data_IF_493426695466
#
_entry.id   IF_493426695466
#
_cell.length_a   1.000
_cell.length_b   1.000
_cell.length_c   1.000
_cell.angle_alpha   90.00
_cell.angle_beta   90.00
_cell.angle_gamma   90.00
#
_symmetry.space_group_name_H-M   'P 1'
#
loop_
_entity.id
_entity.type
_entity.pdbx_description
1 polymer ?
#
# COMPACT_ATOMS: atom_id res chain seq x y z
N UNK A 1 -20.96 -18.64 -51.19
CA UNK A 1 -19.82 -19.56 -50.10
C UNK A 1 -18.60 -18.93 -49.87
N UNK A 2 -17.79 -18.42 -50.61
CA UNK A 2 -16.64 -17.47 -50.20
C UNK A 2 -16.83 -16.09 -49.57
N UNK A 3 -17.48 -15.17 -49.77
CA UNK A 3 -18.67 -14.09 -49.21
C UNK A 3 -18.59 -14.39 -47.80
N UNK A 4 -19.86 -15.34 -47.59
CA UNK A 4 -20.32 -16.29 -46.17
C UNK A 4 -19.05 -16.19 -45.53
N UNK A 5 -18.24 -16.94 -45.49
CA UNK A 5 -16.47 -17.31 -44.79
C UNK A 5 -16.35 -15.98 -44.67
N UNK A 6 -15.97 -15.33 -45.54
CA UNK A 6 -15.00 -13.80 -45.10
C UNK A 6 -16.05 -13.26 -43.91
N UNK A 7 -17.14 -12.69 -44.43
CA UNK A 7 -17.83 -12.13 -43.44
C UNK A 7 -17.64 -12.94 -41.88
N UNK A 8 -18.06 -14.09 -41.52
CA UNK A 8 -18.37 -14.94 -40.98
C UNK A 8 -16.53 -14.12 -39.99
N UNK A 9 -15.46 -14.62 -40.82
CA UNK A 9 -14.10 -14.10 -40.42
C UNK A 9 -14.02 -12.98 -39.85
N UNK A 10 -14.21 -12.01 -40.49
CA UNK A 10 -14.15 -10.56 -40.64
C UNK A 10 -15.21 -10.44 -38.58
N UNK A 11 -16.27 -10.89 -38.48
CA UNK A 11 -17.11 -11.13 -36.85
C UNK A 11 -15.88 -11.74 -36.06
N UNK A 12 -15.63 -12.86 -36.26
CA UNK A 12 -15.03 -13.37 -35.75
C UNK A 12 -13.78 -12.58 -35.09
N UNK A 13 -13.11 -12.37 -35.79
CA UNK A 13 -11.70 -10.88 -35.77
C UNK A 13 -11.94 -10.22 -34.63
N UNK A 14 -13.09 -9.16 -35.33
CA UNK A 14 -13.41 -8.34 -34.54
C UNK A 14 -13.79 -8.77 -33.09
N UNK A 15 -14.66 -10.13 -32.94
CA UNK A 15 -15.17 -10.38 -31.98
C UNK A 15 -13.57 -10.32 -30.83
N UNK A 16 -12.81 -11.45 -31.23
CA UNK A 16 -11.55 -11.84 -30.94
C UNK A 16 -10.58 -10.35 -30.62
N UNK A 17 -10.54 -9.36 -31.25
CA UNK A 17 -10.12 -8.14 -30.83
C UNK A 17 -10.58 -7.60 -29.46
N UNK A 18 -12.12 -7.25 -29.32
CA UNK A 18 -12.76 -6.49 -28.50
C UNK A 18 -12.61 -7.34 -27.27
N UNK A 19 -12.68 -8.12 -27.52
CA UNK A 19 -12.41 -9.53 -26.05
C UNK A 19 -11.18 -9.39 -25.67
N UNK A 20 -10.22 -9.28 -26.25
CA UNK A 20 -8.86 -9.08 -26.01
C UNK A 20 -7.86 -7.65 -25.74
N UNK A 21 -8.88 -6.45 -26.09
CA UNK A 21 -8.91 -5.20 -25.39
C UNK A 21 -9.61 -5.15 -24.53
N UNK A 22 -10.78 -5.94 -23.67
CA UNK A 22 -11.75 -5.40 -22.66
C UNK A 22 -10.46 -6.42 -21.57
N UNK A 23 -10.03 -7.65 -22.04
CA UNK A 23 -9.06 -8.03 -21.23
C UNK A 23 -8.18 -7.54 -20.73
N UNK A 24 -6.79 -6.69 -22.03
CA UNK A 24 -6.20 -6.08 -21.42
C UNK A 24 -6.66 -4.34 -20.47
N UNK A 25 -7.69 -4.17 -20.70
CA UNK A 25 -8.24 -3.11 -19.84
C UNK A 25 -8.47 -3.70 -18.28
N UNK A 26 -9.17 -4.90 -18.56
CA UNK A 26 -9.68 -4.74 -17.05
C UNK A 26 -8.31 -5.76 -16.25
N UNK A 27 -6.92 -6.25 -17.12
CA UNK A 27 -6.08 -6.06 -16.21
C UNK A 27 -5.26 -4.80 -16.06
N UNK A 28 -4.98 -3.89 -16.73
CA UNK A 28 -5.18 -2.44 -16.52
C UNK A 28 -5.47 -1.99 -15.33
N UNK A 29 -7.16 -2.56 -15.20
CA UNK A 29 -7.76 -1.62 -14.09
C UNK A 29 -7.06 -2.42 -12.49
N UNK A 30 -7.01 -3.44 -12.64
CA UNK A 30 -6.36 -4.31 -11.60
C UNK A 30 -6.19 -3.25 -10.23
N UNK A 31 -6.71 -3.61 -9.24
CA UNK A 31 -6.44 -2.55 -8.19
C UNK A 31 -5.45 -2.84 -7.68
N UNK A 32 -4.53 -3.47 -7.70
CA UNK A 32 -3.02 -3.47 -7.11
C UNK A 32 -2.08 -2.81 -7.98
N UNK A 33 -2.24 -2.75 -9.09
CA UNK A 33 -1.49 -1.65 -9.95
C UNK A 33 -2.35 0.07 -10.28
N UNK A 34 -3.64 -0.20 -10.37
CA UNK A 34 -4.18 0.95 -9.42
C UNK A 34 -3.74 1.91 -8.59
N UNK A 35 -3.66 1.39 -7.58
CA UNK A 35 -2.71 1.84 -6.01
C UNK A 35 -2.09 2.52 -6.24
N UNK A 36 -0.97 1.43 -7.15
CA UNK A 36 0.67 2.05 -6.58
C UNK A 36 0.75 2.89 -8.19
N UNK A 37 0.28 3.01 -9.00
CA UNK A 37 0.40 4.36 -9.60
C UNK A 37 -0.47 5.77 -9.14
N UNK A 38 -1.55 5.43 -8.37
CA UNK A 38 -2.13 6.47 -7.77
C UNK A 38 -0.84 7.03 -6.54
N UNK A 39 -0.08 6.39 -6.12
CA UNK A 39 0.66 6.30 -4.58
C UNK A 39 1.94 7.21 -5.85
N UNK A 40 2.29 6.66 -6.75
CA UNK A 40 3.35 7.32 -7.67
C UNK A 40 3.33 8.99 -8.10
N UNK A 41 1.58 8.84 -8.68
CA UNK A 41 1.31 10.11 -8.66
C UNK A 41 0.97 11.39 -7.89
N UNK A 42 0.90 10.78 -6.48
CA UNK A 42 0.53 11.45 -5.39
C UNK A 42 2.03 11.87 -4.49
N UNK A 43 3.19 11.03 -5.04
CA UNK A 43 4.22 11.67 -4.24
C UNK A 43 5.34 12.14 -5.42
N UNK A 44 5.03 11.94 -6.53
CA UNK A 44 6.09 12.62 -7.50
C UNK A 44 6.92 12.17 -7.80
N UNK A 45 7.53 10.81 -6.80
CA UNK A 45 8.74 10.67 -7.17
C UNK A 45 8.57 8.75 -6.66
N UNK A 46 10.11 8.28 -7.06
CA UNK A 46 9.79 6.52 -6.59
C UNK A 46 9.86 6.91 -5.18
N UNK A 47 8.88 5.75 -4.62
CA UNK A 47 9.19 5.50 -2.72
C UNK A 47 10.42 5.18 -2.37
N UNK A 48 11.11 5.51 -1.48
CA UNK A 48 11.87 4.42 -0.69
C UNK A 48 11.51 3.65 -0.08
N UNK A 49 10.41 3.51 0.93
CA UNK A 49 9.54 2.86 1.68
C UNK A 49 7.85 2.72 0.96
N UNK A 50 7.40 1.99 1.08
CA UNK A 50 5.82 1.75 0.39
C UNK A 50 5.24 0.49 0.71
N UNK A 51 3.76 0.84 1.41
CA UNK A 51 3.26 -0.26 1.73
C UNK A 51 2.11 -0.60 1.12
N UNK A 52 1.21 -1.54 0.68
CA UNK A 52 0.19 -1.47 -0.37
C UNK A 52 -1.02 -2.52 0.52
N UNK A 53 -2.09 -2.24 0.98
CA UNK A 53 -3.34 -3.07 1.40
C UNK A 53 -4.31 -3.31 0.19
N UNK A 54 -3.93 -4.20 -1.00
CA UNK A 54 -4.76 -4.24 -2.23
C UNK A 54 -6.23 -4.60 -1.60
N UNK A 55 -7.01 -5.08 -0.57
CA UNK A 55 -8.33 -5.58 -0.32
C UNK A 55 -8.46 -4.37 0.74
N UNK A 56 -8.17 -3.56 1.49
CA UNK A 56 -8.39 -2.23 2.00
C UNK A 56 -8.36 -1.60 1.00
N UNK A 57 -7.47 -1.74 0.46
CA UNK A 57 -7.37 -0.21 -0.94
C UNK A 57 -6.75 0.82 -0.34
N UNK A 58 -6.10 0.39 0.89
CA UNK A 58 -5.00 1.29 1.14
C UNK A 58 -3.63 1.56 0.97
N UNK A 59 -3.01 2.22 0.76
CA UNK A 59 -1.67 2.65 0.46
C UNK A 59 -1.26 3.59 0.91
N UNK A 60 0.26 3.45 1.72
CA UNK A 60 1.63 4.77 1.67
C UNK A 60 2.87 4.51 1.22
N UNK A 61 3.22 5.38 1.52
CA UNK A 61 4.51 5.50 0.65
C UNK A 61 5.16 7.21 1.74
N UNK A 62 6.80 6.65 1.68
CA UNK A 62 7.44 8.28 1.86
C UNK A 62 8.49 7.84 0.94
N UNK A 63 8.82 9.35 0.58
CA UNK A 63 10.05 9.66 0.29
C UNK A 63 10.98 10.79 0.49
N UNK A 64 12.46 10.87 0.58
CA UNK A 64 13.82 11.68 1.33
C UNK A 64 13.55 12.98 0.55
N UNK A 65 13.21 12.65 -0.67
CA UNK A 65 13.84 13.48 -2.15
C UNK A 65 12.95 15.02 -1.75
N UNK A 66 11.79 14.41 -1.18
CA UNK A 66 10.25 15.38 -1.52
C UNK A 66 10.29 15.66 0.04
N UNK A 67 10.17 14.80 1.06
CA UNK A 67 10.15 15.32 2.10
C UNK A 67 8.75 15.15 2.52
N UNK A 68 8.35 14.16 2.00
CA UNK A 68 6.65 13.54 2.16
C UNK A 68 6.16 11.97 2.29
N UNK A 69 5.17 11.95 3.51
CA UNK A 69 4.74 10.99 3.37
C UNK A 69 3.35 10.55 3.06
N UNK A 70 2.64 10.41 2.20
CA UNK A 70 1.34 9.98 1.73
C UNK A 70 0.52 8.87 1.94
N UNK A 71 -0.34 8.60 2.38
CA UNK A 71 -1.46 8.00 2.59
C UNK A 71 -2.40 8.29 1.51
N UNK A 72 -3.09 6.98 1.14
CA UNK A 72 -3.97 6.78 0.28
C UNK A 72 -5.22 5.64 0.49
N UNK A 73 -6.41 5.97 0.30
CA UNK A 73 -7.58 4.89 0.01
C UNK A 73 -8.33 4.84 -0.80
N UNK A 74 -9.75 3.84 -1.05
CA UNK A 74 -10.50 3.83 -1.83
C UNK A 74 -9.68 3.49 -3.42
N UNK A 75 -8.64 2.43 -2.86
CA UNK A 75 -8.06 2.19 -4.09
C UNK A 75 -7.25 3.61 -4.88
N UNK A 76 -6.96 4.40 -4.20
CA UNK A 76 -6.03 5.39 -4.94
C UNK A 76 -7.12 6.63 -4.95
N UNK A 77 -8.30 6.52 -4.97
CA UNK A 77 -8.74 7.93 -4.85
C UNK A 77 -8.99 8.67 -4.42
N UNK A 78 -8.65 8.59 -2.86
CA UNK A 78 -8.38 9.56 -2.25
C UNK A 78 -7.11 9.32 -1.64
N UNK A 79 -6.23 10.87 -0.96
CA UNK A 79 -5.11 10.50 -0.16
C UNK A 79 -4.95 11.80 0.78
N UNK A 80 -3.71 11.63 0.92
CA UNK A 80 -3.43 12.85 2.00
C UNK A 80 -1.78 12.65 1.68
N UNK A 81 -1.19 14.18 1.44
CA UNK A 81 0.58 13.98 1.70
C UNK A 81 0.50 15.00 2.88
N UNK A 82 1.06 14.39 4.05
CA UNK A 82 2.02 15.00 4.85
C UNK A 82 3.13 15.40 4.38
N UNK A 83 3.50 16.43 5.55
CA UNK A 83 5.47 16.78 5.42
C UNK A 83 5.95 16.17 6.21
N UNK A 84 7.18 15.61 6.72
CA UNK A 84 7.93 15.19 7.54
C UNK A 84 7.64 15.96 8.91
N UNK A 85 7.32 17.34 8.92
CA UNK A 85 7.07 17.79 10.27
C UNK A 85 5.57 17.73 10.75
N UNK A 86 4.53 17.19 10.24
CA UNK A 86 3.23 16.51 10.66
C UNK A 86 3.47 15.52 10.52
N UNK A 87 4.34 14.42 10.44
CA UNK A 87 4.79 13.55 10.65
C UNK A 87 4.49 13.12 12.75
N UNK A 88 3.92 12.26 13.63
CA UNK A 88 4.19 12.04 15.11
C UNK A 88 5.21 10.93 15.17
N UNK A 89 4.79 10.07 14.16
CA UNK A 89 5.25 8.61 14.34
C UNK A 89 4.52 7.59 13.51
N UNK A 90 4.62 6.62 14.18
CA UNK A 90 4.46 4.80 13.33
C UNK A 90 4.67 3.59 14.51
N UNK A 91 3.68 3.05 14.68
CA UNK A 91 3.15 1.80 15.09
C UNK A 91 3.32 0.76 14.27
N UNK A 92 3.94 -0.76 15.03
CA UNK A 92 3.51 -1.69 14.19
C UNK A 92 2.23 -2.48 15.61
N UNK A 93 1.62 -3.17 15.20
CA UNK A 93 0.35 -3.24 15.98
C UNK A 93 0.25 -5.13 15.41
N UNK A 94 0.36 -6.08 16.12
CA UNK A 94 0.16 -7.93 15.79
C UNK A 94 -0.94 -8.33 16.91
N UNK A 95 -2.04 -8.47 15.93
CA UNK A 95 -2.83 -9.55 16.94
C UNK A 95 -3.94 -7.95 17.74
N UNK A 96 -3.93 -6.71 17.44
CA UNK A 96 -4.37 -6.19 18.34
C UNK A 96 -3.46 -5.18 19.69
N UNK A 97 -1.96 -5.88 19.20
CA UNK A 97 -1.12 -5.63 20.30
C UNK A 97 -0.41 -4.78 19.65
N UNK A 98 0.47 -3.84 20.64
CA UNK A 98 1.51 -2.87 19.93
C UNK A 98 2.49 -2.77 20.40
N UNK A 99 3.31 -4.08 19.28
CA UNK A 99 4.44 -4.53 19.70
C UNK A 99 6.22 -3.52 19.52
N UNK A 100 5.44 -2.71 18.41
CA UNK A 100 7.06 -1.55 17.75
C UNK A 100 6.09 -0.44 18.02
N UNK A 101 7.11 0.97 18.34
CA UNK A 101 6.13 2.22 18.37
C UNK A 101 7.48 2.89 18.41
N UNK A 102 7.45 4.07 17.31
CA UNK A 102 7.87 5.88 16.96
C UNK A 102 7.22 6.62 17.35
N UNK A 103 8.06 7.52 18.30
CA UNK A 103 7.07 8.45 18.38
C UNK A 103 7.99 9.71 18.72
N UNK A 104 8.00 11.23 18.41
CA UNK A 104 8.26 11.89 18.41
C UNK A 104 8.83 12.65 19.91
N UNK A 105 9.44 12.87 20.29
CA UNK A 105 10.07 13.10 21.61
C UNK A 105 10.05 11.60 22.81
N UNK A 106 10.04 10.09 22.18
CA UNK A 106 9.53 9.05 22.95
C UNK A 106 10.98 8.74 22.25
N UNK A 107 11.09 7.44 23.74
CA UNK A 107 12.11 6.35 23.07
C UNK A 107 11.77 5.43 22.48
N UNK A 108 12.10 4.95 21.33
CA UNK A 108 12.11 3.88 20.59
C UNK A 108 11.49 2.68 21.30
N UNK A 109 10.28 2.10 21.38
CA UNK A 109 9.87 0.47 21.52
C UNK A 109 10.35 -0.12 19.96
N UNK A 110 11.64 -1.19 20.36
CA UNK A 110 11.84 -1.53 19.46
C UNK A 110 11.16 -2.92 18.76
N UNK A 111 11.02 -3.26 17.73
CA UNK A 111 10.27 -4.58 16.65
C UNK A 111 11.25 -6.25 17.90
N UNK A 112 10.86 -6.29 18.51
CA UNK A 112 11.77 -7.80 19.20
C UNK A 112 11.00 -8.50 19.09
N UNK A 113 9.96 -8.76 18.72
CA UNK A 113 8.81 -9.94 18.60
C UNK A 113 9.29 -10.75 17.18
N UNK A 114 8.69 -12.16 17.15
CA UNK A 114 8.82 -12.82 15.75
C UNK A 114 7.42 -13.47 16.82
N UNK A 115 6.15 -13.21 15.58
CA UNK A 115 5.39 -13.52 15.44
C UNK A 115 4.63 -14.63 14.40
N UNK A 116 5.43 -15.94 13.92
CA UNK A 116 5.38 -16.81 13.05
C UNK A 116 3.79 -17.31 13.23
N UNK A 117 3.36 -16.68 13.96
CA UNK A 117 1.44 -17.09 13.78
C UNK A 117 0.50 -16.44 14.04
N UNK A 118 1.22 -14.80 13.56
CA UNK A 118 0.25 -13.63 13.65
C UNK A 118 -1.11 -14.00 13.00
N UNK A 119 -2.19 -13.39 13.01
CA UNK A 119 -3.33 -13.28 12.61
C UNK A 119 -3.06 -11.76 11.37
N UNK A 120 -2.87 -11.29 12.57
CA UNK A 120 -2.99 -10.03 11.95
C UNK A 120 -1.45 -8.68 12.20
N UNK A 121 -1.13 -8.26 10.61
CA UNK A 121 -0.16 -7.36 11.32
C UNK A 121 0.00 -6.08 10.51
N UNK A 122 -0.83 -4.83 11.60
CA UNK A 122 -1.07 -3.55 10.75
C UNK A 122 0.17 -2.53 11.24
N UNK A 123 0.71 -1.50 10.02
CA UNK A 123 0.72 -0.25 10.41
C UNK A 123 0.13 0.91 10.59
N UNK A 124 -0.09 1.66 11.52
CA UNK A 124 -0.65 2.50 12.12
C UNK A 124 0.71 3.63 11.90
N UNK A 125 0.40 5.03 11.18
CA UNK A 125 0.80 6.16 10.86
C UNK A 125 -0.09 7.37 11.55
N UNK A 126 0.64 8.11 12.42
CA UNK A 126 0.50 9.47 13.13
C UNK A 126 0.87 10.58 12.76
N UNK A 127 -0.09 11.62 12.97
CA UNK A 127 0.25 12.13 12.08
C UNK A 127 0.01 13.98 12.95
N UNK A 128 -0.14 14.68 12.80
CA UNK A 128 -0.39 16.08 13.63
C UNK A 128 -1.27 17.14 12.99
N UNK A 129 -2.62 15.84 12.31
CA UNK A 129 -3.59 16.73 11.87
C UNK A 129 -5.26 16.15 13.04
N UNK A 130 -5.52 17.14 13.28
CA UNK A 130 -6.81 16.93 13.84
C UNK A 130 -8.05 16.45 13.35
N UNK A 131 -8.19 15.62 12.00
CA UNK A 131 -9.18 15.41 11.27
C UNK A 131 -8.62 13.78 10.83
N UNK A 132 -7.87 14.26 10.62
CA UNK A 132 -6.90 12.50 10.38
C UNK A 132 -5.70 12.28 10.70
N UNK A 133 -5.66 11.86 12.34
CA UNK A 133 -4.95 11.88 13.24
C UNK A 133 -3.88 10.62 12.69
N UNK A 134 -4.66 9.39 12.36
CA UNK A 134 -4.55 8.34 12.19
C UNK A 134 -4.72 7.42 10.98
N UNK A 135 -3.39 7.20 10.26
CA UNK A 135 -3.63 6.00 9.08
C UNK A 135 -3.24 4.73 9.79
N UNK A 136 -3.84 3.50 9.44
CA UNK A 136 -3.88 2.61 9.33
C UNK A 136 -4.22 1.82 7.89
N UNK A 137 -3.16 0.31 8.08
CA UNK A 137 -2.97 -0.66 6.64
C UNK A 137 -2.72 -1.52 7.28
N UNK A 138 -3.34 -2.88 6.58
CA UNK A 138 -2.83 -4.48 6.79
C UNK A 138 -1.82 -4.65 5.93
N UNK A 139 -0.61 -4.59 6.95
CA UNK A 139 0.79 -5.59 6.22
C UNK A 139 -0.13 -7.08 5.73
N UNK A 140 -0.19 -7.70 7.27
CA UNK A 140 -0.58 -8.82 6.89
C UNK A 140 -1.92 -9.55 7.40
N UNK A 141 -2.61 -10.35 7.06
CA UNK A 141 -4.28 -10.62 7.34
C UNK A 141 -4.14 -12.52 6.75
N UNK A 142 -4.27 -13.38 7.70
CA UNK A 142 -4.43 -14.64 7.81
C UNK A 142 -5.28 -15.19 6.96
N UNK A 143 -6.53 -13.93 6.65
CA UNK A 143 -7.76 -14.13 6.19
C UNK A 143 -7.52 -13.62 4.24
N UNK A 144 -6.82 -13.72 4.41
CA UNK A 144 -5.92 -13.31 3.20
C UNK A 144 -4.77 -13.34 2.63
N UNK A 145 -4.30 -14.82 3.20
CA UNK A 145 -3.05 -14.99 3.25
C UNK A 145 -2.58 -15.33 1.27
N UNK A 146 -3.62 -15.91 0.46
CA UNK A 146 -3.70 -15.55 -1.02
C UNK A 146 -2.93 -14.46 -1.97
N UNK A 147 -3.41 -12.96 -0.94
CA UNK A 147 -3.34 -11.80 -1.50
C UNK A 147 -1.79 -10.94 -0.89
N UNK A 148 -1.69 -11.47 0.41
CA UNK A 148 -0.72 -11.00 1.50
C UNK A 148 0.27 -11.67 1.61
N UNK A 149 1.67 -11.66 1.65
CA UNK A 149 2.66 -12.45 1.27
C UNK A 149 2.79 -13.21 2.54
N UNK A 150 3.64 -12.78 3.87
CA UNK A 150 3.97 -14.13 5.13
C UNK A 150 4.08 -13.01 6.37
N UNK A 151 3.68 -13.63 7.72
CA UNK A 151 3.46 -12.67 8.64
C UNK A 151 5.06 -11.89 8.72
N UNK A 152 6.13 -13.35 8.59
CA UNK A 152 7.53 -12.88 8.96
C UNK A 152 7.52 -11.86 8.00
N UNK A 153 7.08 -11.35 6.32
CA UNK A 153 7.46 -10.32 5.29
C UNK A 153 6.82 -9.26 6.01
N UNK A 154 6.23 -9.32 6.35
CA UNK A 154 5.09 -8.29 7.08
C UNK A 154 5.57 -7.28 8.40
N UNK A 155 6.08 -8.46 9.29
CA UNK A 155 6.83 -7.92 9.85
C UNK A 155 8.48 -7.33 9.94
N UNK A 156 8.82 -7.55 8.58
CA UNK A 156 10.19 -7.13 8.36
C UNK A 156 9.73 -5.95 7.63
N UNK A 157 8.87 -5.75 6.89
CA UNK A 157 8.22 -4.07 5.93
C UNK A 157 8.25 -3.52 7.14
N UNK A 158 7.32 -3.71 8.01
CA UNK A 158 7.00 -2.81 9.43
C UNK A 158 7.70 -2.38 10.05
N UNK A 159 9.13 -3.34 10.06
CA UNK A 159 10.58 -2.92 10.94
C UNK A 159 10.89 -1.92 9.88
N UNK A 160 11.51 -1.81 8.54
CA UNK A 160 11.38 -1.37 7.18
C UNK A 160 10.86 0.78 7.76
N UNK A 161 9.58 0.23 7.38
CA UNK A 161 8.86 1.70 7.95
C UNK A 161 9.24 2.23 9.13
N UNK A 162 9.46 1.80 10.03
CA UNK A 162 10.30 2.22 11.67
C UNK A 162 11.09 2.63 11.50
N UNK A 163 12.16 2.10 10.82
CA UNK A 163 13.34 2.74 10.87
C UNK A 163 13.65 3.94 9.45
N UNK A 164 12.81 3.94 8.73
CA UNK A 164 12.64 5.27 7.91
C UNK A 164 11.94 6.55 8.84
N UNK A 165 11.00 5.76 9.65
CA UNK A 165 10.34 6.90 10.25
C UNK A 165 11.03 7.62 11.63
N UNK A 166 12.03 6.49 11.90
CA UNK A 166 12.91 6.95 12.99
C UNK A 166 14.21 8.01 12.30
N UNK A 167 14.64 7.73 10.90
CA UNK A 167 15.31 8.46 10.84
C UNK A 167 15.08 9.69 10.37
N UNK A 168 13.58 9.88 9.56
CA UNK A 168 12.81 10.75 9.66
C UNK A 168 12.56 12.17 10.86
N UNK A 169 12.18 11.60 12.38
CA UNK A 169 12.18 12.31 13.71
C UNK A 169 13.24 12.49 14.08
N UNK A 170 14.78 12.23 13.68
CA UNK A 170 15.93 12.44 14.05
C UNK A 170 16.62 14.02 12.97
N UNK A 171 15.76 13.77 12.06
CA UNK A 171 16.76 14.93 11.30
C UNK A 171 15.61 16.25 11.66
#
# INVERSE_FOLDING_TARGET
MAEVVRVILLIALAAALLTTLALALSWWMEPPRRIRRALLKALGAPPEVEAVSPREGRACALNFDIEQVVVLWANGAHGLAYAFEEVEGGEIIVDGHVVARIRRGEARKSLDVLAPDAEQVVLRLMFADARHPEFELALWDAALAGETGSPGEALRLGRRWLSHLEALLKS
#
